data_IF_302252862716
#
_entry.id   IF_302252862716
#
_cell.length_a   1.000
_cell.length_b   1.000
_cell.length_c   1.000
_cell.angle_alpha   90.00
_cell.angle_beta   90.00
_cell.angle_gamma   90.00
#
_symmetry.space_group_name_H-M   'P 1'
#
loop_
_entity.id
_entity.type
_entity.pdbx_description
1 polymer ?
#
# COMPACT_ATOMS: atom_id res chain seq x y z
N UNK A 1 11.65 11.22 -15.39
CA UNK A 1 10.66 11.07 -14.45
C UNK A 1 10.72 9.33 -14.41
N UNK A 2 11.29 8.62 -13.02
CA UNK A 2 11.82 7.45 -13.04
C UNK A 2 10.62 7.21 -11.61
N UNK A 3 9.81 6.19 -11.37
CA UNK A 3 8.62 6.53 -10.22
C UNK A 3 8.76 4.65 -10.24
N UNK A 4 8.86 4.91 -8.64
CA UNK A 4 8.47 3.42 -8.02
C UNK A 4 7.60 3.18 -7.33
N UNK A 5 6.98 2.10 -7.46
CA UNK A 5 5.68 1.58 -6.62
C UNK A 5 5.63 0.56 -5.74
N UNK A 6 5.49 0.65 -4.60
CA UNK A 6 6.28 -0.75 -3.98
C UNK A 6 3.95 -1.14 -3.49
N UNK A 7 4.09 -2.30 -3.78
CA UNK A 7 2.85 -3.09 -3.35
C UNK A 7 3.20 -3.83 -2.03
N UNK A 8 2.44 -5.07 -1.54
CA UNK A 8 2.43 -5.69 -0.99
C UNK A 8 3.48 -6.59 -1.00
N UNK A 9 4.65 -6.83 -0.10
CA UNK A 9 6.13 -7.30 0.01
C UNK A 9 5.96 -8.49 1.40
N UNK A 10 5.14 -8.50 1.76
CA UNK A 10 5.13 -9.85 2.41
C UNK A 10 4.99 -11.65 2.18
N UNK A 11 3.92 -11.56 1.18
CA UNK A 11 3.23 -12.84 0.81
C UNK A 11 3.87 -13.26 -0.72
N UNK A 12 3.37 -11.72 -1.48
CA UNK A 12 3.55 -11.80 -2.63
C UNK A 12 4.19 -10.85 -3.37
N UNK A 13 5.26 -10.43 -2.72
CA UNK A 13 6.48 -9.15 -3.56
C UNK A 13 6.23 -8.23 -4.64
N UNK A 14 5.90 -7.26 -4.84
CA UNK A 14 4.92 -6.63 -6.16
C UNK A 14 5.78 -5.58 -6.23
N UNK A 15 6.64 -4.98 -7.06
CA UNK A 15 6.75 -3.56 -7.92
C UNK A 15 6.63 -3.55 -9.26
N UNK A 16 6.28 -1.82 -8.97
CA UNK A 16 6.38 -1.79 -10.89
C UNK A 16 7.04 -0.09 -10.37
N UNK A 17 7.72 -0.31 -11.69
CA UNK A 17 8.66 1.00 -12.71
C UNK A 17 8.00 1.51 -13.67
N UNK A 18 7.34 2.61 -13.06
CA UNK A 18 7.18 3.92 -14.58
C UNK A 18 8.10 4.87 -15.22
N UNK A 19 7.93 5.31 -16.11
CA UNK A 19 8.73 6.24 -16.75
C UNK A 19 7.84 7.34 -17.25
N UNK A 20 8.11 8.57 -16.31
CA UNK A 20 7.24 9.87 -16.36
C UNK A 20 5.65 9.32 -16.93
N UNK A 21 5.72 8.72 -15.48
CA UNK A 21 4.26 8.12 -15.15
C UNK A 21 3.63 7.04 -16.04
N UNK A 22 4.36 6.83 -16.92
CA UNK A 22 3.90 5.17 -17.37
C UNK A 22 4.50 4.04 -17.37
N UNK A 23 3.50 3.25 -17.31
CA UNK A 23 3.84 1.98 -16.58
C UNK A 23 4.58 1.15 -17.66
N UNK A 24 5.77 0.80 -17.39
CA UNK A 24 6.91 0.49 -17.81
C UNK A 24 7.02 -0.97 -17.80
N UNK A 25 7.17 -1.47 -15.69
CA UNK A 25 7.63 -2.91 -15.70
C UNK A 25 6.88 -3.16 -14.55
N UNK A 26 6.37 -4.36 -14.34
CA UNK A 26 5.49 -4.93 -13.06
C UNK A 26 6.12 -6.43 -13.02
N UNK A 27 6.13 -6.73 -11.91
CA UNK A 27 6.95 -7.82 -11.13
C UNK A 27 6.43 -8.34 -10.18
N UNK A 28 5.52 -9.56 -10.13
CA UNK A 28 4.72 -10.16 -8.77
C UNK A 28 5.23 -11.12 -8.45
N UNK A 29 6.00 -11.69 -7.18
CA UNK A 29 6.49 -13.08 -6.97
C UNK A 29 5.33 -13.16 -6.88
N UNK A 30 5.32 -14.80 -6.85
CA UNK A 30 3.59 -15.90 -6.39
C UNK A 30 4.26 -16.79 -5.78
N UNK A 31 5.75 -16.36 -5.09
CA UNK A 31 6.60 -17.66 -4.21
C UNK A 31 6.10 -17.12 -2.77
N UNK A 32 5.30 -17.46 -1.58
CA UNK A 32 5.21 -17.27 -0.54
C UNK A 32 6.67 -17.29 0.26
N UNK A 33 7.19 -16.62 0.60
CA UNK A 33 8.15 -16.71 1.81
C UNK A 33 10.05 -16.57 1.03
N UNK A 34 9.83 -16.07 -0.71
CA UNK A 34 11.15 -15.89 -1.36
C UNK A 34 11.55 -14.68 -0.92
N UNK A 35 12.35 -14.57 0.34
CA UNK A 35 13.52 -13.53 0.77
C UNK A 35 12.91 -12.01 0.64
N UNK A 36 12.51 -11.56 1.70
CA UNK A 36 12.06 -9.59 1.67
C UNK A 36 13.14 -9.08 1.37
N UNK A 37 14.65 -9.77 1.77
CA UNK A 37 15.93 -9.19 1.30
C UNK A 37 16.09 -8.93 -0.17
N UNK A 38 14.98 -9.56 -1.01
CA UNK A 38 15.77 -9.48 -2.49
C UNK A 38 14.84 -8.37 -3.28
N UNK A 39 14.05 -7.18 -2.44
CA UNK A 39 13.38 -5.98 -3.21
C UNK A 39 14.33 -5.01 -3.63
N UNK A 40 15.38 -4.94 -2.75
CA UNK A 40 16.39 -4.31 -3.10
C UNK A 40 17.37 -4.84 -4.69
N UNK A 41 17.28 -6.44 -4.94
CA UNK A 41 17.91 -6.76 -6.12
C UNK A 41 16.74 -6.69 -7.02
N UNK A 42 15.62 -7.08 -6.91
CA UNK A 42 14.55 -6.91 -7.66
C UNK A 42 14.43 -4.82 -8.21
N UNK A 43 14.61 -4.08 -7.60
CA UNK A 43 14.71 -3.21 -7.86
C UNK A 43 15.92 -2.53 -8.58
N UNK A 44 17.26 -2.77 -8.44
CA UNK A 44 18.17 -2.86 -8.83
C UNK A 44 18.26 -3.61 -10.53
N UNK A 45 17.90 -4.77 -10.62
CA UNK A 45 16.76 -5.27 -11.86
C UNK A 45 16.18 -4.72 -12.74
N UNK A 46 15.00 -3.68 -12.64
CA UNK A 46 14.36 -3.60 -12.74
C UNK A 46 15.15 -1.98 -13.49
N UNK A 47 16.15 -1.50 -12.97
CA UNK A 47 16.68 -0.12 -13.08
C UNK A 47 17.57 -0.34 -14.06
N UNK A 48 18.31 -1.62 -14.39
CA UNK A 48 19.29 -1.87 -15.10
C UNK A 48 18.65 -2.44 -16.05
N UNK A 49 17.12 -2.84 -16.58
CA UNK A 49 16.53 -2.77 -17.87
C UNK A 49 16.08 -1.63 -18.42
N UNK A 50 16.37 -0.61 -17.49
CA UNK A 50 16.21 0.60 -18.03
C UNK A 50 17.33 1.47 -18.39
N UNK A 51 18.31 1.11 -18.16
CA UNK A 51 19.96 1.22 -18.00
C UNK A 51 20.00 2.76 -16.53
N UNK A 52 19.46 2.75 -15.78
CA UNK A 52 18.93 3.53 -14.79
C UNK A 52 19.69 3.17 -13.36
N UNK A 53 20.25 4.20 -12.59
CA UNK A 53 20.76 3.94 -11.61
C UNK A 53 19.43 4.04 -9.93
N UNK A 54 19.64 3.93 -9.06
CA UNK A 54 19.22 4.50 -8.06
C UNK A 54 18.70 6.02 -7.79
N UNK A 55 19.85 6.80 -8.58
CA UNK A 55 19.99 8.50 -8.42
C UNK A 55 18.88 9.00 -9.24
N UNK A 56 18.82 8.30 -10.67
CA UNK A 56 17.96 8.45 -11.34
C UNK A 56 16.12 8.24 -11.09
N UNK A 57 15.72 7.96 -9.60
CA UNK A 57 14.94 7.51 -9.31
C UNK A 57 14.43 8.88 -8.34
N UNK A 58 13.36 9.80 -8.77
CA UNK A 58 12.42 11.07 -8.56
C UNK A 58 11.36 10.87 -7.33
N UNK A 59 10.84 9.24 -7.40
CA UNK A 59 9.66 9.61 -6.37
C UNK A 59 9.09 7.85 -5.69
N UNK A 60 8.83 7.82 -5.06
CA UNK A 60 8.38 6.40 -4.59
C UNK A 60 7.00 6.53 -4.09
N UNK A 61 5.75 5.40 -4.70
CA UNK A 61 4.43 5.51 -4.12
C UNK A 61 4.36 4.37 -3.52
N UNK A 62 4.10 4.83 -2.07
CA UNK A 62 3.34 3.23 -1.11
C UNK A 62 2.26 3.22 -0.21
N UNK A 63 2.40 1.74 0.37
CA UNK A 63 1.13 2.12 0.77
C UNK A 63 1.08 2.38 2.57
N UNK A 64 0.21 3.24 2.85
CA UNK A 64 0.40 3.97 4.12
C UNK A 64 -0.13 2.99 5.37
N UNK A 65 -0.57 1.88 4.67
CA UNK A 65 -1.88 0.95 5.87
C UNK A 65 -3.52 1.34 5.13
N UNK A 66 -3.79 0.16 5.83
CA UNK A 66 -3.88 -0.47 7.01
C UNK A 66 -2.82 -1.58 6.24
N UNK A 67 -2.30 -2.61 6.77
CA UNK A 67 -1.42 -3.63 5.45
C UNK A 67 -0.64 -4.26 6.56
N UNK A 68 0.43 -5.48 5.73
CA UNK A 68 1.06 -6.17 6.80
C UNK A 68 2.18 -5.84 7.15
N UNK A 69 2.52 -6.12 8.66
CA UNK A 69 3.04 -4.98 9.32
C UNK A 69 4.83 -4.69 8.55
N UNK A 70 5.06 -6.14 7.95
CA UNK A 70 6.46 -5.99 7.80
C UNK A 70 6.52 -5.25 6.25
N UNK A 71 5.72 -5.89 5.47
CA UNK A 71 5.43 -4.65 3.86
C UNK A 71 5.47 -3.25 4.38
N UNK A 72 4.89 -2.60 5.32
CA UNK A 72 4.74 -1.42 5.86
C UNK A 72 6.30 -0.95 5.43
N UNK A 73 6.89 -1.92 7.00
CA UNK A 73 8.20 -1.13 7.49
C UNK A 73 9.28 -1.14 6.90
N UNK A 74 8.95 -2.28 5.67
CA UNK A 74 10.25 -2.12 4.28
C UNK A 74 10.28 -1.29 3.41
N UNK A 75 8.78 -0.60 3.30
CA UNK A 75 8.10 0.38 2.51
C UNK A 75 8.71 1.91 2.72
N UNK A 76 8.32 1.96 4.12
CA UNK A 76 9.09 3.06 5.02
C UNK A 76 10.52 3.34 4.97
N UNK A 77 11.17 2.47 5.17
CA UNK A 77 12.23 2.03 4.90
C UNK A 77 13.06 2.22 4.05
N UNK A 78 12.86 1.70 2.72
CA UNK A 78 13.33 2.20 1.78
C UNK A 78 13.02 3.81 1.02
N UNK A 79 12.19 4.49 1.67
CA UNK A 79 11.66 5.83 1.30
C UNK A 79 12.96 6.23 2.15
N UNK A 80 13.01 6.39 3.59
CA UNK A 80 13.70 7.14 3.79
C UNK A 80 15.78 6.54 3.82
N UNK A 81 15.53 5.51 3.09
CA UNK A 81 17.08 5.80 2.45
C UNK A 81 17.34 6.16 1.03
N UNK A 82 16.45 6.20 -0.06
CA UNK A 82 16.64 7.02 -1.25
C UNK A 82 16.53 8.50 -0.89
N UNK A 83 15.41 9.48 0.49
CA UNK A 83 15.82 10.31 0.81
C UNK A 83 17.00 10.84 1.81
N UNK A 84 18.09 10.05 2.12
CA UNK A 84 19.04 10.41 2.43
C UNK A 84 20.40 9.97 1.34
N UNK A 85 19.76 9.99 0.06
CA UNK A 85 20.94 9.94 -0.78
C UNK A 85 20.09 10.96 -1.86
N UNK A 86 19.24 11.74 -1.46
CA UNK A 86 18.81 12.59 -2.86
C UNK A 86 17.26 13.05 -1.93
N UNK A 87 17.62 14.24 -1.84
CA UNK A 87 16.68 15.28 -0.69
C UNK A 87 15.15 15.75 -1.88
N UNK A 88 15.54 15.51 -2.61
CA UNK A 88 14.63 16.09 -4.00
C UNK A 88 13.58 14.85 -4.24
N UNK A 89 13.76 13.88 -3.77
CA UNK A 89 13.11 12.84 -3.84
C UNK A 89 11.75 13.05 -3.25
N UNK A 90 10.65 12.37 -4.04
CA UNK A 90 9.42 12.94 -3.72
C UNK A 90 9.07 11.36 -3.17
N UNK A 91 8.15 10.96 -1.58
CA UNK A 91 7.24 9.69 -1.57
C UNK A 91 6.16 10.68 -1.68
N UNK A 92 4.76 9.78 -2.08
CA UNK A 92 3.88 9.83 -1.73
C UNK A 92 3.17 8.48 -1.22
N UNK A 93 1.99 8.30 -0.39
CA UNK A 93 1.61 7.13 0.18
C UNK A 93 -0.14 7.06 0.03
N UNK A 94 -0.53 6.21 0.16
CA UNK A 94 -1.97 6.12 -0.11
C UNK A 94 -2.12 4.70 0.75
N UNK A 95 -3.58 5.39 1.41
CA UNK A 95 -3.86 3.82 1.81
C UNK A 95 -4.80 2.68 1.10
N UNK A 96 -4.46 1.74 1.86
CA UNK A 96 -4.65 0.60 0.91
C UNK A 96 -6.03 0.08 0.52
N UNK A 97 -6.83 0.68 1.98
CA UNK A 97 -8.40 1.00 1.07
C UNK A 97 -8.90 1.72 0.07
N UNK A 98 -8.38 2.74 0.35
CA UNK A 98 -8.87 3.81 -0.52
C UNK A 98 -7.71 3.60 -2.38
N UNK A 99 -6.81 2.95 -2.10
CA UNK A 99 -6.39 2.27 -3.64
C UNK A 99 -7.36 1.17 -4.38
N UNK A 100 -8.02 0.44 -2.82
CA UNK A 100 -8.74 -0.60 -3.65
C UNK A 100 -10.35 0.02 -4.19
N UNK A 101 -10.92 1.02 -2.74
CA UNK A 101 -11.95 1.39 -3.57
C UNK A 101 -12.12 2.11 -5.13
N UNK A 102 -11.12 3.11 -5.03
CA UNK A 102 -10.59 4.00 -6.41
C UNK A 102 -10.53 2.79 -7.72
N UNK A 103 -10.12 1.37 -7.66
CA UNK A 103 -9.75 0.82 -8.80
C UNK A 103 -10.67 0.13 -8.84
N UNK A 104 -11.31 -0.86 -7.47
CA UNK A 104 -12.68 -1.92 -7.86
C UNK A 104 -14.30 -1.34 -7.44
N UNK A 105 -14.21 0.01 -7.00
CA UNK A 105 -15.19 0.66 -6.80
C UNK A 105 -15.93 1.26 -8.27
N UNK A 106 -15.26 0.62 -8.98
CA UNK A 106 -15.95 1.40 -10.40
C UNK A 106 -17.70 0.79 -10.40
N UNK A 107 -18.51 1.89 -10.65
CA UNK A 107 -20.12 1.39 -10.76
C UNK A 107 -20.55 0.85 -9.50
N UNK A 108 -19.84 1.48 -8.18
CA UNK A 108 -20.05 0.76 -7.17
C UNK A 108 -20.64 2.25 -6.13
N UNK A 109 -21.80 2.36 -6.19
CA UNK A 109 -22.08 3.46 -5.25
C UNK A 109 -22.20 3.72 -3.41
N UNK A 110 -22.03 2.40 -2.78
CA UNK A 110 -22.09 2.29 -1.60
C UNK A 110 -21.26 0.64 -1.54
N UNK A 111 -19.89 1.09 -1.16
CA UNK A 111 -18.79 -0.04 -1.17
C UNK A 111 -18.23 0.01 0.01
N UNK A 112 -17.71 -0.86 0.46
CA UNK A 112 -16.50 -1.50 1.58
C UNK A 112 -16.10 -2.64 1.28
N UNK A 113 -14.58 -2.24 0.55
CA UNK A 113 -13.30 -3.08 0.59
C UNK A 113 -13.32 -3.88 1.74
N UNK A 114 -12.74 -4.83 2.03
CA UNK A 114 -12.70 -5.65 2.98
C UNK A 114 -11.17 -6.35 2.93
N UNK A 115 -10.29 -6.08 3.71
CA UNK A 115 -8.96 -6.29 3.65
C UNK A 115 -8.83 -7.13 5.26
N UNK A 116 -7.60 -8.36 4.65
CA UNK A 116 -8.04 -9.31 6.01
C UNK A 116 -7.08 -8.64 7.32
N UNK A 117 -8.19 -8.94 8.27
CA UNK A 117 -6.77 -8.40 9.77
C UNK A 117 -6.68 -9.65 10.61
N UNK A 118 -6.49 -9.56 12.05
CA UNK A 118 -6.17 -10.70 12.53
C UNK A 118 -7.55 -11.53 12.83
N UNK A 119 -7.77 -12.45 13.77
CA UNK A 119 -8.84 -13.52 14.44
C UNK A 119 -10.00 -13.78 13.88
N UNK A 120 -9.91 -13.69 12.70
CA UNK A 120 -11.06 -13.13 11.38
C UNK A 120 -11.92 -12.22 11.22
N UNK A 121 -11.17 -11.02 11.71
CA UNK A 121 -11.31 -9.62 11.23
C UNK A 121 -11.10 -9.06 9.92
N UNK A 122 -11.32 -8.31 9.66
CA UNK A 122 -11.42 -7.57 8.44
C UNK A 122 -10.95 -5.90 9.06
N UNK A 123 -9.88 -5.17 8.21
CA UNK A 123 -9.87 -3.96 7.90
C UNK A 123 -10.58 -3.34 7.31
N UNK A 124 -11.89 -2.50 7.00
CA UNK A 124 -12.58 -1.60 6.02
C UNK A 124 -13.12 -0.30 6.18
N UNK A 125 -13.56 0.08 5.26
CA UNK A 125 -14.46 1.94 5.49
C UNK A 125 -15.20 1.84 4.34
N UNK A 126 -16.15 2.52 4.99
CA UNK A 126 -17.24 2.91 4.28
C UNK A 126 -17.09 3.93 3.14
N UNK A 127 -17.42 3.47 1.64
CA UNK A 127 -17.12 4.39 0.51
C UNK A 127 -18.62 4.99 -0.27
N UNK A 128 -18.56 5.84 -0.63
CA UNK A 128 -19.58 6.83 -1.70
C UNK A 128 -19.08 7.06 -2.89
N UNK A 129 -19.40 6.81 -3.89
CA UNK A 129 -18.96 7.17 -5.19
C UNK A 129 -16.89 7.27 -4.93
N UNK A 130 -17.20 5.67 -4.82
CA UNK A 130 -15.12 6.17 -4.21
C UNK A 130 -14.53 6.83 -3.69
N UNK A 131 -15.47 7.36 -2.87
CA UNK A 131 -15.16 8.53 -1.58
C UNK A 131 -15.51 7.87 -0.46
N UNK A 132 -14.01 7.96 0.54
CA UNK A 132 -13.92 7.83 1.69
C UNK A 132 -15.09 8.29 2.62
N UNK A 133 -16.02 7.62 3.11
CA UNK A 133 -16.99 8.70 4.13
C UNK A 133 -16.68 8.16 5.57
N UNK A 134 -15.81 7.30 5.69
CA UNK A 134 -15.61 6.45 7.50
C UNK A 134 -14.29 6.32 7.90
N UNK A 135 -13.73 6.86 9.06
CA UNK A 135 -12.71 6.21 9.14
C UNK A 135 -12.47 4.81 8.99
N UNK A 136 -11.38 4.42 8.76
CA UNK A 136 -10.82 2.55 8.79
C UNK A 136 -11.02 2.26 10.13
N UNK A 137 -12.07 1.26 9.99
CA UNK A 137 -12.11 0.10 11.32
C UNK A 137 -11.93 -1.05 11.22
N UNK A 138 -11.91 -1.91 12.14
CA UNK A 138 -11.54 -3.31 12.28
C UNK A 138 -13.18 -3.97 12.57
N UNK A 139 -13.41 -4.95 12.07
CA UNK A 139 -14.71 -5.90 12.11
C UNK A 139 -14.76 -7.00 11.61
N UNK A 140 -15.79 -7.69 12.41
CA UNK A 140 -16.19 -9.03 11.28
C UNK A 140 -16.73 -9.02 10.45
N UNK A 141 -16.52 -9.91 9.27
CA UNK A 141 -17.22 -9.55 8.35
C UNK A 141 -18.87 -9.48 8.08
N UNK A 142 -19.37 -10.90 9.28
CA UNK A 142 -21.04 -10.69 9.33
C UNK A 142 -21.21 -9.84 9.88
N UNK A 143 -21.18 -9.26 10.77
CA UNK A 143 -21.33 -7.78 11.75
C UNK A 143 -21.20 -6.74 10.46
N UNK A 144 -20.37 -6.88 9.53
CA UNK A 144 -20.48 -5.56 8.41
C UNK A 144 -21.51 -5.94 7.51
N UNK A 145 -22.10 -6.94 7.34
CA UNK A 145 -23.14 -7.36 6.36
C UNK A 145 -24.35 -7.00 6.95
N UNK A 146 -24.85 -7.27 8.51
CA UNK A 146 -25.58 -6.84 8.94
C UNK A 146 -26.09 -5.27 9.27
N UNK A 147 -25.29 -4.97 9.44
CA UNK A 147 -24.97 -3.03 9.59
C UNK A 147 -25.07 -2.64 8.54
N UNK A 148 -24.68 -2.97 7.23
CA UNK A 148 -25.17 -1.85 6.03
C UNK A 148 -24.99 -2.83 5.20
N UNK A 149 -26.52 -3.47 5.27
CA UNK A 149 -26.68 -4.22 3.74
C UNK A 149 -27.25 -4.09 2.89
N UNK A 150 -27.03 -2.78 2.41
CA UNK A 150 -27.21 -2.09 1.55
C UNK A 150 -26.01 -1.57 0.61
N UNK A 151 -24.96 -1.89 1.11
CA UNK A 151 -23.42 -1.94 0.90
C UNK A 151 -22.71 -2.87 -0.04
N UNK A 152 -22.37 -2.91 -1.19
CA UNK A 152 -21.64 -4.04 -1.52
C UNK A 152 -20.25 -4.28 -1.13
N UNK A 153 -20.23 -5.46 -0.06
CA UNK A 153 -19.09 -5.50 0.56
C UNK A 153 -18.27 -6.60 -0.39
N UNK A 154 -16.75 -6.36 -0.78
CA UNK A 154 -15.92 -6.92 -1.37
C UNK A 154 -14.82 -7.58 -0.18
N UNK A 155 -14.11 -8.64 -0.34
CA UNK A 155 -13.43 -9.63 0.71
C UNK A 155 -12.48 -9.87 -0.03
N UNK A 156 -10.77 -8.92 -0.01
CA UNK A 156 -10.16 -9.94 -0.19
C UNK A 156 -9.13 -10.45 -0.05
N UNK A 157 -8.41 -11.31 -0.07
CA UNK A 157 -7.30 -12.82 0.21
C UNK A 157 -6.35 -12.29 0.35
N UNK A 158 -6.07 -11.17 -0.15
CA UNK A 158 -4.60 -10.70 -0.87
C UNK A 158 -4.49 -9.16 -0.65
N UNK A 159 -3.62 -8.64 0.15
CA UNK A 159 -3.27 -7.11 0.22
C UNK A 159 -3.00 -6.38 -1.22
N UNK A 160 -3.42 -5.17 -1.32
CA UNK A 160 -3.51 -4.87 -2.85
C UNK A 160 -1.76 -4.84 -3.52
N UNK A 161 -1.50 -4.90 -4.52
CA UNK A 161 0.00 -4.75 -5.35
C UNK A 161 0.05 -3.69 -5.94
N UNK A 162 1.48 -3.93 -6.30
CA UNK A 162 2.41 -2.61 -7.17
C UNK A 162 1.31 -1.87 -8.31
N UNK A 163 0.48 -3.00 -8.68
CA UNK A 163 -0.40 -2.60 -10.00
C UNK A 163 -1.71 -1.37 -9.47
N UNK A 164 -2.42 -2.27 -9.16
CA UNK A 164 -3.66 -1.69 -8.00
C UNK A 164 -2.91 -0.22 -7.36
N UNK A 165 -1.90 0.03 -6.55
CA UNK A 165 -1.25 1.22 -6.13
C UNK A 165 -0.90 2.09 -7.34
N UNK A 166 -0.75 1.70 -8.71
CA UNK A 166 -0.12 2.76 -9.74
C UNK A 166 -1.77 3.29 -9.92
N UNK A 167 -2.61 2.09 -10.27
CA UNK A 167 -3.68 2.55 -11.03
C UNK A 167 -4.58 3.54 -10.03
N UNK A 168 -4.39 3.59 -8.48
CA UNK A 168 -5.01 4.68 -7.83
C UNK A 168 -4.20 5.73 -7.72
N UNK A 169 -2.60 5.94 -7.66
CA UNK A 169 -1.82 7.07 -7.73
C UNK A 169 -2.19 7.91 -9.01
N UNK A 170 -2.35 6.89 -10.36
CA UNK A 170 -2.56 7.89 -11.21
C UNK A 170 -4.21 8.74 -11.58
N UNK A 171 -4.96 8.09 -10.60
CA UNK A 171 -6.36 9.10 -10.60
C UNK A 171 -6.23 9.80 -9.25
N UNK A 172 -5.24 10.02 -8.52
CA UNK A 172 -5.00 10.64 -7.18
C UNK A 172 -4.27 12.03 -7.50
N UNK A 173 -3.01 11.66 -8.61
CA UNK A 173 -1.29 12.31 -8.19
C UNK A 173 -1.68 13.74 -8.13
N UNK A 174 -2.94 14.77 -8.77
CA UNK A 174 -3.03 15.90 -8.88
C UNK A 174 -3.59 16.62 -7.29
N UNK A 175 -4.04 15.62 -6.58
CA UNK A 175 -4.90 15.71 -5.43
C UNK A 175 -3.50 15.38 -3.80
N UNK A 176 -3.04 14.58 -4.34
CA UNK A 176 -1.58 14.06 -3.66
C UNK A 176 -0.40 14.80 -3.30
N UNK A 177 -0.48 15.55 -2.18
CA UNK A 177 1.19 15.62 -1.56
C UNK A 177 2.03 15.26 -0.97
N UNK A 178 3.27 15.17 -1.50
CA UNK A 178 4.39 14.51 -0.79
C UNK A 178 4.73 14.55 0.46
N UNK A 179 4.71 13.44 1.41
CA UNK A 179 5.28 13.28 2.59
C UNK A 179 6.32 13.43 2.65
N UNK A 180 6.69 14.29 4.05
CA UNK A 180 8.49 14.00 4.10
C UNK A 180 8.94 12.33 5.00
N UNK A 181 9.90 11.94 4.21
CA UNK A 181 10.39 10.49 4.69
C UNK A 181 10.50 10.32 5.87
N UNK A 182 11.07 11.22 6.66
CA UNK A 182 11.72 11.32 7.62
C UNK A 182 10.99 11.04 8.64
N UNK A 183 9.86 11.83 8.38
CA UNK A 183 8.10 12.28 9.21
C UNK A 183 7.13 11.05 9.19
N UNK A 184 7.32 10.16 8.00
CA UNK A 184 6.68 9.39 7.84
C UNK A 184 6.87 8.36 8.46
N UNK A 185 5.70 7.43 9.13
CA UNK A 185 5.47 6.74 9.81
C UNK A 185 3.62 5.44 9.53
N UNK A 186 4.19 4.56 9.18
CA UNK A 186 3.04 3.54 8.69
C UNK A 186 1.99 3.79 9.68
N UNK A 187 0.99 3.52 9.15
CA UNK A 187 -0.88 3.59 9.77
C UNK A 187 -1.09 2.08 9.91
N UNK A 188 -0.93 2.20 11.36
CA UNK A 188 -1.51 0.96 12.22
C UNK A 188 -2.66 1.10 12.86
N UNK A 189 -3.90 0.34 12.09
CA UNK A 189 -5.10 0.37 12.87
C UNK A 189 -4.82 -0.36 13.99
N UNK A 190 -4.22 -1.51 14.30
CA UNK A 190 -3.78 -2.38 15.41
C UNK A 190 -2.39 -2.57 14.97
N UNK A 191 -1.84 -1.96 16.37
CA UNK A 191 -0.83 -2.48 16.68
C UNK A 191 -0.03 -4.12 16.73
N UNK A 192 0.94 -4.67 16.48
CA UNK A 192 0.97 -5.98 16.52
C UNK A 192 1.09 -6.06 18.02
N UNK A 193 0.27 -7.60 18.76
CA UNK A 193 0.32 -7.66 20.23
C UNK A 193 1.86 -7.92 20.87
N UNK A 194 2.67 -7.37 20.19
CA UNK A 194 4.47 -7.66 20.94
C UNK A 194 4.89 -6.26 21.16
N UNK A 195 4.01 -5.19 20.67
CA UNK A 195 4.02 -3.80 21.13
C UNK A 195 3.00 -3.11 22.17
N UNK A 196 1.55 -3.65 22.35
CA UNK A 196 0.53 -3.42 23.27
C UNK A 196 1.55 -4.50 24.39
N UNK A 197 2.14 -5.10 24.24
CA UNK A 197 2.57 -6.02 25.53
C UNK A 197 3.51 -4.92 26.56
N UNK A 198 4.16 -4.15 25.69
CA UNK A 198 5.17 -3.07 26.21
C UNK A 198 4.53 -2.20 26.74
N UNK A 199 3.26 -1.53 26.23
CA UNK A 199 2.90 -0.63 26.58
C UNK A 199 1.85 -0.98 28.13
N UNK A 200 0.99 -2.01 28.26
CA UNK A 200 0.74 -2.50 29.31
C UNK A 200 2.07 -3.70 30.27
N UNK A 201 2.50 -2.54 30.83
CA UNK A 201 3.42 -3.10 31.80
C UNK A 201 2.58 -4.20 33.13
N UNK A 202 2.74 -5.51 32.08
CA UNK A 202 2.50 -6.73 33.60
C UNK A 202 3.62 -7.63 33.76
#
# INVERSE_FOLDING_TARGET
>A
MISIFVGNLSSFPSLLLSFNHKKEYFIKSFIKYSHQENIILLLDTLLKLKKATSEDIEELIIYEGPGLFTSLRIGYALAKAFYLKKTSYKLYTIKSLDALAITKGQGKEHYIPCLPAQKGEVFYALYESKKRISEIGIEKIENLKANYPDYEIEYFTEFPDADVLYEAFMQLKDQLQPVKPMEADPFYVRLPDAYTKIRRGE
#
